data_IF_830550032740
#
_entry.id   IF_830550032740
#
_cell.length_a   1.000
_cell.length_b   1.000
_cell.length_c   1.000
_cell.angle_alpha   90.00
_cell.angle_beta   90.00
_cell.angle_gamma   90.00
#
_symmetry.space_group_name_H-M   'P 1'
#
loop_
_entity.id
_entity.type
_entity.pdbx_description
1 polymer ?
#
# COMPACT_ATOMS: atom_id res chain seq x y z
N UNK A 1 -6.36 0.53 13.38
CA UNK A 1 -7.34 1.75 12.72
C UNK A 1 -8.40 2.74 14.07
N UNK A 2 -7.62 3.46 13.87
CA UNK A 2 -8.11 4.94 14.97
C UNK A 2 -9.11 5.17 14.75
N UNK A 3 -10.44 5.73 15.68
CA UNK A 3 -11.67 6.21 15.55
C UNK A 3 -11.68 7.45 15.52
N UNK A 4 -12.42 7.98 14.43
CA UNK A 4 -13.17 9.31 14.67
C UNK A 4 -14.22 10.11 15.15
N UNK A 5 -15.62 9.21 15.25
CA UNK A 5 -16.57 8.59 15.93
C UNK A 5 -16.74 7.72 16.31
N UNK A 6 -17.50 7.71 17.91
CA UNK A 6 -17.22 6.50 18.42
C UNK A 6 -18.26 5.28 18.04
N UNK A 7 -17.95 4.26 18.13
CA UNK A 7 -18.27 2.90 17.65
C UNK A 7 -18.74 1.66 18.46
N UNK A 8 -19.80 1.05 19.08
CA UNK A 8 -19.51 0.05 19.26
C UNK A 8 -18.60 -1.38 18.93
N UNK A 9 -18.24 -2.37 19.34
CA UNK A 9 -17.17 -3.21 18.99
C UNK A 9 -18.50 -3.85 18.05
N UNK A 10 -19.47 -4.34 18.27
CA UNK A 10 -20.75 -4.77 17.32
C UNK A 10 -21.07 -4.33 16.28
N UNK A 11 -20.86 -2.97 16.30
CA UNK A 11 -20.87 -2.08 14.52
C UNK A 11 -20.36 -2.26 13.84
N UNK A 12 -18.83 -2.49 14.72
CA UNK A 12 -17.57 -2.35 14.07
C UNK A 12 -17.50 -4.17 13.47
N UNK A 13 -17.63 -5.36 14.24
CA UNK A 13 -17.17 -6.63 13.71
C UNK A 13 -18.07 -6.98 13.07
N UNK A 14 -19.52 -6.64 12.95
CA UNK A 14 -20.69 -6.87 12.09
C UNK A 14 -19.92 -6.72 10.86
N UNK A 15 -19.84 -5.40 10.36
CA UNK A 15 -19.93 -4.63 9.57
C UNK A 15 -18.37 -5.64 8.75
N UNK A 16 -17.74 -5.55 9.13
CA UNK A 16 -16.50 -6.25 8.63
C UNK A 16 -17.09 -7.78 8.24
N UNK A 17 -17.66 -8.26 9.56
CA UNK A 17 -17.67 -9.54 9.06
C UNK A 17 -18.49 -9.83 8.18
N UNK A 18 -19.47 -9.40 7.78
CA UNK A 18 -20.54 -9.65 6.72
C UNK A 18 -20.25 -8.80 5.06
N UNK A 19 -18.61 -8.32 5.42
CA UNK A 19 -17.79 -8.08 3.75
C UNK A 19 -16.96 -9.03 3.65
N UNK A 20 -16.56 -9.87 4.46
CA UNK A 20 -15.77 -10.96 4.78
C UNK A 20 -16.50 -12.16 4.18
N UNK A 21 -17.19 -12.35 4.91
CA UNK A 21 -18.30 -13.48 4.60
C UNK A 21 -19.04 -13.42 2.94
N UNK A 22 -19.18 -12.18 2.61
CA UNK A 22 -19.84 -12.07 1.29
C UNK A 22 -18.86 -12.57 -0.08
N UNK A 23 -18.11 -11.91 0.46
CA UNK A 23 -16.75 -12.32 -0.55
C UNK A 23 -16.06 -13.82 -0.54
N UNK A 24 -15.86 -14.43 0.19
CA UNK A 24 -15.60 -15.58 0.77
C UNK A 24 -16.75 -16.69 -0.38
N UNK A 25 -18.17 -16.08 -0.07
CA UNK A 25 -19.45 -16.90 -0.99
C UNK A 25 -19.19 -17.15 -2.07
N UNK A 26 -18.82 -15.39 -2.44
CA UNK A 26 -18.35 -15.37 -3.68
C UNK A 26 -17.65 -16.01 -4.33
N UNK A 27 -16.68 -16.11 -3.62
CA UNK A 27 -14.96 -16.63 -4.13
C UNK A 27 -15.45 -18.53 -3.95
N UNK A 28 -16.20 -18.88 -3.05
CA UNK A 28 -16.68 -20.22 -3.12
C UNK A 28 -15.78 -21.03 -1.88
N UNK A 29 -15.12 -20.35 -1.22
CA UNK A 29 -14.16 -20.49 -0.41
C UNK A 29 -14.66 -20.52 1.38
N UNK A 30 -16.09 -19.84 1.44
CA UNK A 30 -16.73 -19.89 2.96
C UNK A 30 -17.08 -21.43 3.75
N UNK A 31 -15.96 -22.44 4.37
CA UNK A 31 -16.62 -23.19 5.12
C UNK A 31 -16.80 -22.97 6.63
N UNK A 32 -16.61 -24.00 7.25
CA UNK A 32 -17.18 -24.27 8.68
C UNK A 32 -15.82 -23.29 9.02
N UNK A 33 -15.00 -23.80 8.95
CA UNK A 33 -13.42 -22.67 9.61
C UNK A 33 -13.45 -21.62 9.78
N UNK A 34 -14.02 -20.77 8.24
CA UNK A 34 -14.67 -19.24 8.30
C UNK A 34 -15.51 -18.75 8.82
N UNK A 35 -16.31 -19.76 9.31
CA UNK A 35 -17.51 -19.56 10.07
C UNK A 35 -17.26 -19.52 11.49
N UNK A 36 -16.62 -20.92 11.95
CA UNK A 36 -15.97 -19.85 13.36
C UNK A 36 -14.77 -19.14 13.41
N UNK A 37 -14.38 -19.02 12.60
CA UNK A 37 -12.95 -17.43 12.80
C UNK A 37 -14.03 -16.30 13.21
N UNK A 38 -15.33 -16.09 11.69
CA UNK A 38 -15.94 -15.05 12.25
C UNK A 38 -16.47 -15.58 13.35
N UNK A 39 -17.16 -15.95 13.72
CA UNK A 39 -17.62 -16.27 15.57
C UNK A 39 -16.83 -15.45 16.50
N UNK A 40 -15.49 -16.25 16.38
CA UNK A 40 -14.61 -16.11 16.82
C UNK A 40 -13.80 -14.15 16.82
N UNK A 41 -14.38 -13.92 15.71
CA UNK A 41 -13.61 -12.61 15.67
C UNK A 41 -14.88 -11.48 16.24
N UNK A 42 -16.37 -12.05 16.00
CA UNK A 42 -17.41 -11.11 16.68
C UNK A 42 -17.37 -10.95 17.99
N UNK A 43 -17.21 -12.45 18.59
CA UNK A 43 -16.91 -12.13 20.33
C UNK A 43 -15.94 -11.98 20.85
N UNK A 44 -14.68 -11.62 20.26
CA UNK A 44 -13.46 -10.54 20.58
C UNK A 44 -14.19 -9.15 20.47
N UNK A 45 -15.07 -8.94 20.31
CA UNK A 45 -15.73 -7.54 20.14
C UNK A 45 -16.78 -7.28 20.76
N UNK A 46 -17.12 -7.95 21.37
CA UNK A 46 -18.91 -8.41 21.76
C UNK A 46 -18.93 -7.20 23.23
N UNK A 47 -18.18 -7.09 23.61
CA UNK A 47 -17.92 -5.99 25.06
C UNK A 47 -17.15 -5.32 25.03
N UNK A 48 -16.84 -4.58 23.90
CA UNK A 48 -16.06 -3.37 23.57
C UNK A 48 -16.69 -1.95 22.86
N UNK A 49 -15.85 -1.16 23.04
CA UNK A 49 -16.46 0.17 22.93
C UNK A 49 -15.22 1.15 22.72
N UNK A 50 -15.80 1.61 21.42
CA UNK A 50 -14.89 2.43 20.54
C UNK A 50 -14.80 3.90 21.22
N UNK A 51 -14.80 5.03 21.98
CA UNK A 51 -14.69 6.30 22.02
C UNK A 51 -13.75 6.61 20.90
N UNK A 52 -13.62 8.12 20.40
CA UNK A 52 -12.81 8.93 19.30
C UNK A 52 -11.58 8.56 20.02
N UNK A 53 -10.36 8.34 19.03
CA UNK A 53 -9.11 8.37 19.60
C UNK A 53 -8.18 7.11 20.47
N UNK A 54 -9.80 5.92 20.32
CA UNK A 54 -9.55 4.80 20.58
C UNK A 54 -8.81 4.20 19.48
N UNK A 55 -8.38 2.83 19.22
CA UNK A 55 -7.63 2.30 18.10
C UNK A 55 -8.08 0.62 18.24
N UNK A 56 -8.34 0.14 17.44
CA UNK A 56 -8.37 -1.35 17.20
C UNK A 56 -7.27 -1.97 15.98
N UNK A 57 -6.00 -2.52 16.70
CA UNK A 57 -4.93 -3.50 15.93
C UNK A 57 -5.00 -4.91 15.75
N UNK A 58 -4.63 -4.48 14.37
CA UNK A 58 -4.75 -5.97 13.99
C UNK A 58 -3.32 -6.24 13.52
N UNK A 59 -2.59 -7.42 13.76
CA UNK A 59 -1.30 -7.80 13.51
C UNK A 59 -1.71 -9.35 12.77
N UNK A 60 -1.05 -8.92 11.17
CA UNK A 60 -1.25 -10.23 10.36
C UNK A 60 -0.08 -11.18 10.21
N UNK A 61 -0.12 -12.16 10.75
CA UNK A 61 1.05 -12.79 10.44
C UNK A 61 1.48 -14.22 9.04
N UNK A 62 2.16 -13.61 8.57
CA UNK A 62 2.84 -14.53 7.16
C UNK A 62 2.09 -16.06 7.32
N UNK A 63 2.37 -16.84 8.47
CA UNK A 63 1.46 -18.08 8.95
C UNK A 63 0.24 -17.70 8.98
N UNK A 64 -0.53 -16.67 8.60
CA UNK A 64 -2.24 -16.92 8.08
C UNK A 64 -3.05 -16.60 9.49
N UNK A 65 -2.50 -16.21 10.23
CA UNK A 65 -3.04 -15.57 11.63
C UNK A 65 -3.08 -14.51 11.77
N UNK A 66 -4.37 -13.89 12.79
CA UNK A 66 -5.13 -12.54 12.85
C UNK A 66 -4.85 -12.29 14.43
N UNK A 67 -3.93 -11.37 14.79
CA UNK A 67 -3.57 -10.79 16.13
C UNK A 67 -4.79 -9.53 16.17
N UNK A 68 -5.75 -9.35 17.33
CA UNK A 68 -6.48 -8.37 17.49
C UNK A 68 -5.85 -7.55 18.64
N UNK A 69 -5.40 -6.57 19.32
CA UNK A 69 -5.92 -5.97 20.08
C UNK A 69 -6.39 -4.33 20.16
N UNK A 70 -6.39 -4.19 21.23
CA UNK A 70 -7.03 -2.98 21.13
C UNK A 70 -6.11 -1.81 22.60
N UNK A 71 -6.47 -0.73 21.78
CA UNK A 71 -6.12 0.74 22.82
C UNK A 71 -6.91 1.85 23.20
N UNK A 72 -7.12 2.37 24.30
CA UNK A 72 -7.53 3.29 25.09
C UNK A 72 -7.20 4.64 24.14
N UNK A 73 -6.03 4.68 23.90
CA UNK A 73 -4.81 6.00 23.66
C UNK A 73 -4.83 5.67 22.48
N UNK A 74 -4.48 6.71 21.15
CA UNK A 74 -4.16 7.23 20.20
C UNK A 74 -2.39 6.64 20.08
N UNK A 75 -2.08 5.33 19.29
CA UNK A 75 -0.66 5.69 18.98
C UNK A 75 0.11 4.80 20.30
N UNK A 76 -1.02 4.53 20.95
CA UNK A 76 -0.33 3.21 21.90
C UNK A 76 -0.22 2.08 21.34
N UNK A 77 0.50 1.41 21.45
CA UNK A 77 0.69 0.03 21.17
C UNK A 77 0.49 -0.91 22.68
N UNK A 78 -0.17 -2.41 22.53
CA UNK A 78 -0.14 -3.55 23.80
C UNK A 78 0.59 -4.22 23.48
N UNK A 79 0.96 -4.21 25.15
CA UNK A 79 2.02 -5.59 24.85
C UNK A 79 1.41 -6.50 24.46
N UNK A 80 0.37 -7.00 24.59
CA UNK A 80 -0.47 -8.57 24.35
C UNK A 80 -1.08 -7.87 23.18
N UNK A 81 -1.71 -9.15 22.13
CA UNK A 81 -3.05 -9.14 21.74
C UNK A 81 -4.03 -9.24 22.61
N UNK A 82 -5.29 -9.17 22.69
CA UNK A 82 -6.82 -9.43 22.90
C UNK A 82 -6.80 -11.46 22.68
N UNK A 83 -6.78 -11.20 21.60
CA UNK A 83 -7.03 -12.53 20.97
C UNK A 83 -6.33 -12.64 19.45
N UNK A 84 -6.48 -13.92 19.24
CA UNK A 84 -5.71 -15.00 18.20
C UNK A 84 -6.68 -15.39 17.02
N UNK A 85 -6.81 -15.54 16.04
CA UNK A 85 -7.41 -16.12 15.30
C UNK A 85 -6.69 -16.61 14.19
N UNK A 86 -6.82 -18.39 14.00
CA UNK A 86 -6.02 -18.77 13.34
C UNK A 86 -6.90 -19.48 12.08
N UNK A 87 -6.71 -18.21 11.45
CA UNK A 87 -7.39 -18.50 9.75
C UNK A 87 -7.06 -17.21 9.08
N UNK A 88 -5.82 -17.78 8.12
CA UNK A 88 -5.76 -17.13 6.66
C UNK A 88 -6.62 -16.37 5.96
N UNK A 89 -7.94 -16.49 5.74
CA UNK A 89 -8.79 -16.14 4.93
C UNK A 89 -9.38 -14.47 5.56
N UNK A 90 -9.83 -15.23 7.22
CA UNK A 90 -9.52 -14.03 8.07
C UNK A 90 -8.82 -13.10 8.25
N UNK A 91 -7.52 -13.80 8.08
CA UNK A 91 -6.36 -12.61 8.43
C UNK A 91 -6.16 -11.61 7.13
N UNK A 92 -6.43 -12.36 5.78
CA UNK A 92 -6.43 -11.49 4.99
C UNK A 92 -7.11 -10.67 4.19
N UNK A 93 -8.52 -11.09 4.74
CA UNK A 93 -9.86 -10.48 4.33
C UNK A 93 -9.83 -9.05 5.28
N UNK A 94 -9.63 -8.98 6.23
CA UNK A 94 -9.32 -7.46 6.83
C UNK A 94 -8.84 -6.72 6.15
N UNK A 95 -7.56 -6.85 6.04
CA UNK A 95 -6.65 -6.16 5.42
C UNK A 95 -7.17 -5.83 3.84
N UNK A 96 -7.92 -6.53 3.30
CA UNK A 96 -8.48 -6.53 1.93
C UNK A 96 -9.59 -5.44 1.98
N UNK A 97 -10.36 -5.62 3.23
CA UNK A 97 -11.24 -5.17 3.57
C UNK A 97 -11.38 -3.24 3.09
N UNK A 98 -9.81 -2.88 3.56
CA UNK A 98 -9.58 -1.76 3.65
C UNK A 98 -8.55 -1.15 2.60
N UNK A 99 -7.91 -1.90 1.86
CA UNK A 99 -7.12 -1.08 0.69
C UNK A 99 -6.84 -2.29 -0.27
N UNK A 100 -8.08 -3.41 -0.57
CA UNK A 100 -8.07 -4.22 -1.23
C UNK A 100 -8.83 -3.28 -2.64
N UNK A 101 -9.11 -3.91 -3.94
CA UNK A 101 -9.97 -3.74 -4.59
C UNK A 101 -11.14 -3.28 -4.87
N UNK A 102 -12.27 -3.68 -3.19
CA UNK A 102 -13.32 -3.05 -2.74
C UNK A 102 -12.82 -2.20 -1.47
N UNK A 103 -11.94 -1.58 -1.49
CA UNK A 103 -11.50 -1.89 0.15
C UNK A 103 -11.82 -0.38 0.34
N UNK A 104 -12.40 0.00 1.98
CA UNK A 104 -12.77 1.48 2.50
C UNK A 104 -12.56 2.31 2.44
N UNK A 105 -10.99 2.18 2.05
CA UNK A 105 -10.12 3.57 2.19
C UNK A 105 -9.81 3.98 1.10
N UNK A 106 -10.05 4.37 -0.13
CA UNK A 106 -8.88 4.63 -1.60
C UNK A 106 -7.94 5.90 -1.42
N UNK A 107 -7.64 6.87 0.15
CA UNK A 107 -6.57 7.14 0.59
C UNK A 107 -5.73 6.19 1.24
N UNK A 108 -6.04 5.33 1.88
CA UNK A 108 -4.70 4.59 2.63
C UNK A 108 -4.01 3.69 1.54
N UNK A 109 -4.79 3.20 0.53
CA UNK A 109 -4.68 2.42 -0.76
C UNK A 109 -3.63 3.55 -1.56
N UNK A 110 -3.74 5.01 -1.98
CA UNK A 110 -2.86 5.43 -3.05
C UNK A 110 -1.83 5.84 -1.77
N UNK A 111 -1.91 6.52 -0.60
CA UNK A 111 -0.92 6.21 0.35
C UNK A 111 0.75 5.27 0.03
N UNK A 112 -0.29 4.10 0.13
CA UNK A 112 0.31 2.60 -0.02
C UNK A 112 0.96 2.74 -1.36
N UNK A 113 0.00 2.97 -2.34
CA UNK A 113 0.91 2.59 -3.60
C UNK A 113 1.80 4.15 -4.15
N UNK A 114 2.20 4.78 -3.52
CA UNK A 114 2.92 6.38 -4.04
C UNK A 114 4.19 5.69 -3.15
N UNK A 115 4.07 5.48 -1.65
CA UNK A 115 5.11 5.38 -0.71
C UNK A 115 5.86 3.90 -0.77
N UNK A 116 5.43 3.23 -1.34
CA UNK A 116 5.73 1.72 -1.76
C UNK A 116 6.66 2.09 -2.91
N UNK A 117 6.07 2.54 -4.32
CA UNK A 117 6.55 3.05 -5.39
C UNK A 117 8.37 3.44 -4.90
N UNK A 118 8.11 4.93 -4.36
CA UNK A 118 9.21 5.21 -4.31
C UNK A 118 10.22 4.67 -3.51
N UNK A 119 9.74 3.98 -1.99
CA UNK A 119 10.96 2.35 -1.69
C UNK A 119 11.29 1.98 -2.30
N UNK A 120 10.98 1.46 -3.17
CA UNK A 120 11.02 0.62 -4.35
C UNK A 120 12.04 1.55 -5.07
N UNK A 121 12.09 2.02 -5.68
CA UNK A 121 12.70 2.81 -6.78
C UNK A 121 13.85 3.46 -6.07
N UNK A 122 14.29 3.45 -4.82
CA UNK A 122 15.18 4.18 -3.82
C UNK A 122 16.02 3.15 -3.07
N UNK A 123 15.37 1.81 -3.59
CA UNK A 123 16.07 0.69 -3.06
C UNK A 123 17.23 0.25 -4.03
N UNK A 124 18.41 0.73 -3.18
CA UNK A 124 19.77 -0.25 -4.03
C UNK A 124 20.40 -1.36 -3.76
N UNK A 125 20.10 -2.50 -4.86
CA UNK A 125 20.52 -3.92 -4.54
C UNK A 125 21.31 -3.57 -3.53
N UNK A 126 21.93 -4.07 -3.18
CA UNK A 126 23.57 -4.25 -1.91
C UNK A 126 23.83 -5.83 -2.48
N UNK A 127 24.25 -5.65 -3.61
CA UNK A 127 25.27 -6.97 -3.92
C UNK A 127 26.48 -6.88 -3.01
N UNK A 128 27.04 -7.63 -2.06
CA UNK A 128 28.27 -7.77 -1.88
C UNK A 128 28.86 -6.41 -0.85
N UNK A 129 27.83 -6.10 -0.07
CA UNK A 129 28.21 -4.76 0.92
C UNK A 129 28.32 -3.23 0.14
N UNK A 130 28.15 -3.44 -1.10
CA UNK A 130 28.44 -2.01 -2.16
C UNK A 130 27.39 -1.68 -2.57
N UNK A 131 27.11 -0.32 -2.38
CA UNK A 131 25.92 -0.12 -3.70
C UNK A 131 26.61 0.14 -5.04
N UNK A 132 25.93 -0.50 -6.10
CA UNK A 132 25.96 -0.24 -7.23
C UNK A 132 25.80 0.91 -7.48
N UNK A 133 26.85 1.50 -8.07
CA UNK A 133 27.05 3.14 -8.71
C UNK A 133 25.92 2.81 -9.92
N UNK A 134 24.52 3.57 -9.94
CA UNK A 134 23.32 3.77 -11.35
C UNK A 134 24.37 5.02 -12.05
N UNK A 135 24.68 4.65 -12.99
CA UNK A 135 25.27 5.99 -13.95
C UNK A 135 23.58 6.38 -14.23
N UNK A 136 23.37 7.88 -14.33
CA UNK A 136 22.03 8.02 -14.80
C UNK A 136 22.90 8.37 -16.05
N UNK A 137 22.60 8.07 -17.51
CA UNK A 137 22.73 8.27 -18.81
C UNK A 137 22.07 9.56 -18.69
N UNK A 138 22.62 10.97 -18.48
CA UNK A 138 22.02 12.06 -19.36
C UNK A 138 21.71 11.95 -20.29
N UNK A 139 20.81 12.15 -21.09
CA UNK A 139 20.26 12.25 -22.88
C UNK A 139 19.24 13.39 -22.44
N UNK A 140 20.40 14.94 -22.53
CA UNK A 140 20.02 15.94 -23.09
C UNK A 140 21.49 16.78 -23.48
N UNK A 141 21.37 16.40 -25.04
CA UNK A 141 21.86 17.83 -25.57
C UNK A 141 22.76 17.08 -27.22
N UNK A 142 21.68 16.60 -27.99
CA UNK A 142 21.68 16.70 -29.54
C UNK A 142 20.64 17.25 -30.14
N UNK A 143 20.05 18.64 -30.16
CA UNK A 143 19.30 19.40 -31.04
C UNK A 143 19.42 21.38 -31.30
N UNK A 144 20.73 21.90 -31.28
CA UNK A 144 20.81 22.43 -31.64
C UNK A 144 22.34 22.72 -32.49
N UNK A 145 22.23 22.14 -33.79
CA UNK A 145 22.69 22.88 -34.40
C UNK A 145 22.76 22.25 -36.41
N UNK A 146 21.75 23.28 -36.64
CA UNK A 146 21.30 23.15 -38.01
C UNK A 146 20.83 24.23 -38.56
N UNK A 147 21.14 25.13 -38.75
CA UNK A 147 20.29 26.39 -39.47
C UNK A 147 21.76 27.43 -39.44
N UNK A 148 22.73 27.59 -40.09
CA UNK A 148 23.59 28.41 -40.84
C UNK A 148 23.64 28.12 -42.37
N UNK A 149 22.98 29.15 -43.09
CA UNK A 149 23.47 28.90 -44.33
C UNK A 149 24.97 29.26 -45.12
N UNK A 150 25.04 27.71 -46.15
CA UNK A 150 26.39 28.03 -46.35
C UNK A 150 26.92 29.40 -47.41
N UNK A 151 27.87 29.78 -47.33
CA UNK A 151 28.65 30.80 -47.74
C UNK A 151 29.43 30.26 -48.81
N UNK A 152 29.06 30.79 -50.04
CA UNK A 152 29.67 30.29 -51.57
C UNK A 152 30.61 31.50 -51.63
N UNK A 153 31.67 30.92 -52.04
CA UNK A 153 33.23 31.70 -52.66
C UNK A 153 33.10 32.43 -53.78
N UNK A 154 33.28 33.63 -54.17
CA UNK A 154 33.08 34.40 -55.41
C UNK A 154 34.62 34.37 -56.16
N UNK A 155 34.18 33.39 -56.82
CA UNK A 155 36.15 33.69 -58.24
C UNK A 155 35.98 35.00 -58.73
N UNK A 156 36.55 36.07 -58.00
CA UNK A 156 37.33 36.92 -59.01
C UNK A 156 38.30 36.72 -59.96
N UNK A 157 38.05 36.11 -61.09
CA UNK A 157 38.71 36.81 -61.96
C UNK A 157 38.79 38.06 -62.48
N UNK A 158 40.61 38.68 -62.46
CA UNK A 158 40.95 39.74 -63.29
C UNK A 158 41.84 39.53 -64.27
N UNK A 159 41.35 39.65 -65.58
CA UNK A 159 42.07 39.44 -66.80
C UNK A 159 43.20 40.65 -67.01
N UNK A 160 44.42 40.66 -67.19
CA UNK A 160 44.95 41.82 -68.11
C UNK A 160 44.53 43.42 -68.91
N UNK A 161 45.17 44.16 -68.58
CA UNK A 161 44.77 45.11 -69.81
C UNK A 161 46.43 45.46 -70.06
N UNK A 162 47.51 45.52 -70.54
CA UNK A 162 48.69 46.42 -70.92
C UNK A 162 49.41 47.91 -70.61
#
# INVERSE_FOLDING_TARGET
VTMILPLTGEQYSEKVAENCVAHWKAAGIYTDAEAQAVDKFKATFKEESFPPGSSILFTQSPSGTLTIGFSKVDGAMPEAGKAVIENRAMAEAVLESIVGQHGVSPEAKRSLASRVSELLKAYQPVENGHPKETQEEDQQEEQQTKDQPEQVPELVAKMDDK
#
